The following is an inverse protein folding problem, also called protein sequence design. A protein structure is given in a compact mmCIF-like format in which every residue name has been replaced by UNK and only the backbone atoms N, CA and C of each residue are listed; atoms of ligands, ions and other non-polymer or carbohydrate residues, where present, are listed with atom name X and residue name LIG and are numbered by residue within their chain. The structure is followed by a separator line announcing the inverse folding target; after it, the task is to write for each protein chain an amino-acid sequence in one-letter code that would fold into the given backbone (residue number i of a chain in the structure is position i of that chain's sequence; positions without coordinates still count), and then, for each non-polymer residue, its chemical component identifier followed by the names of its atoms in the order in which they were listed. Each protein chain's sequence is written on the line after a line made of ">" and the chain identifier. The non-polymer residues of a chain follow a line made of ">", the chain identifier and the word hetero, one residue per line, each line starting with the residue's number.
data_IF_566302162144
#
_entry.id   IF_566302162144
#
_cell.length_a   1.000
_cell.length_b   1.000
_cell.length_c   1.000
_cell.angle_alpha   90.00
_cell.angle_beta   90.00
_cell.angle_gamma   90.00
#
_symmetry.space_group_name_H-M   'P 1'
#
loop_
_entity.id
_entity.type
_entity.pdbx_description
1 polymer ?
#
# COMPACT_ATOMS: atom_id res chain seq x y z
N UNK A 1 16.89 30.59 50.45
CA UNK A 1 17.10 29.13 49.65
C UNK A 1 16.19 29.12 49.09
N UNK A 2 16.10 29.40 47.05
CA UNK A 2 14.52 29.53 46.58
C UNK A 2 14.95 28.19 45.75
N UNK A 3 14.12 27.08 45.75
CA UNK A 3 14.33 26.08 44.64
C UNK A 3 13.83 26.11 43.28
N UNK A 4 13.94 26.58 42.30
CA UNK A 4 12.86 26.40 41.35
C UNK A 4 12.99 25.51 40.87
N UNK A 5 11.60 24.73 40.52
CA UNK A 5 11.43 23.82 39.98
C UNK A 5 10.93 24.03 38.64
N UNK A 6 12.22 23.64 37.56
CA UNK A 6 11.38 23.62 36.09
C UNK A 6 10.59 22.68 35.77
N UNK A 7 9.10 23.07 35.42
CA UNK A 7 8.22 22.09 35.10
C UNK A 7 8.58 22.06 33.30
N UNK A 8 9.13 21.21 32.93
CA UNK A 8 9.18 20.74 31.08
C UNK A 8 8.06 20.04 30.66
N UNK A 9 6.74 21.03 30.73
CA UNK A 9 5.90 20.36 29.84
C UNK A 9 6.12 19.88 28.59
N UNK A 10 6.73 18.84 28.26
CA UNK A 10 6.55 17.82 26.84
C UNK A 10 5.11 18.18 26.59
N UNK A 11 4.84 19.22 25.73
CA UNK A 11 3.95 18.88 24.24
C UNK A 11 3.99 18.27 23.06
N UNK A 12 3.73 17.31 23.47
CA UNK A 12 3.22 16.01 22.75
C UNK A 12 2.17 16.52 21.70
N UNK A 13 2.90 17.21 20.23
CA UNK A 13 2.49 17.52 18.80
C UNK A 13 1.82 16.44 18.24
N UNK A 14 0.48 15.43 18.58
CA UNK A 14 0.16 14.87 17.78
C UNK A 14 -0.55 15.29 16.84
N UNK A 15 0.42 14.69 15.88
CA UNK A 15 -0.28 14.56 13.81
C UNK A 15 -1.07 13.62 14.02
N UNK A 16 -2.05 14.64 14.14
CA UNK A 16 -3.19 13.69 13.96
C UNK A 16 -3.04 14.53 12.30
N UNK A 17 -2.42 13.29 11.01
CA UNK A 17 -2.68 13.33 9.84
C UNK A 17 -4.37 12.82 9.37
N UNK A 18 -4.62 13.23 8.61
CA UNK A 18 -5.64 12.89 8.12
C UNK A 18 -5.52 11.85 7.28
N UNK A 19 -5.92 10.38 7.74
CA UNK A 19 -5.66 9.36 7.39
C UNK A 19 -6.87 9.08 6.11
N UNK A 20 -6.85 8.97 5.03
CA UNK A 20 -7.17 8.51 4.04
C UNK A 20 -8.26 7.18 4.50
N UNK A 21 -9.72 7.09 4.67
CA UNK A 21 -10.26 6.03 4.29
C UNK A 21 -10.05 5.11 3.87
N UNK A 22 -9.19 3.76 4.28
CA UNK A 22 -9.20 2.59 3.52
C UNK A 22 -10.27 1.54 3.97
N UNK A 23 -11.31 1.17 2.94
CA UNK A 23 -11.99 0.04 3.33
C UNK A 23 -11.57 -0.66 2.78
N UNK A 24 -10.98 -1.82 3.70
CA UNK A 24 -10.27 -3.48 3.75
C UNK A 24 -11.66 -4.08 3.65
N UNK A 25 -11.93 -5.47 2.67
CA UNK A 25 -13.04 -5.91 2.97
C UNK A 25 -12.91 -6.97 4.09
N UNK A 26 -13.58 -6.58 4.89
CA UNK A 26 -13.97 -7.46 6.74
C UNK A 26 -14.28 -8.94 6.18
N UNK A 27 -13.22 -9.76 7.03
CA UNK A 27 -13.13 -11.33 6.87
C UNK A 27 -12.22 -11.88 6.08
N UNK A 28 -11.54 -11.47 5.47
CA UNK A 28 -10.32 -12.15 4.26
C UNK A 28 -9.53 -12.59 5.76
N UNK A 29 -9.26 -13.83 5.43
CA UNK A 29 -8.27 -14.84 6.31
C UNK A 29 -6.59 -14.07 6.22
N UNK A 30 -6.02 -14.13 7.31
CA UNK A 30 -4.72 -13.71 7.65
C UNK A 30 -3.67 -13.98 6.56
N UNK A 31 -2.72 -12.77 5.52
CA UNK A 31 -1.96 -13.75 4.77
C UNK A 31 -1.01 -14.61 5.78
N UNK A 32 -0.38 -15.46 5.08
CA UNK A 32 0.51 -16.44 5.56
C UNK A 32 1.65 -16.72 4.86
N UNK A 33 2.56 -15.18 5.29
CA UNK A 33 4.02 -15.21 4.73
C UNK A 33 5.26 -15.62 5.02
N UNK A 34 6.15 -16.30 4.84
CA UNK A 34 7.05 -16.97 5.38
C UNK A 34 8.20 -15.88 5.65
N UNK A 35 9.20 -15.95 6.55
CA UNK A 35 9.70 -14.84 7.44
C UNK A 35 10.85 -14.06 6.13
N UNK A 36 11.29 -15.07 5.34
CA UNK A 36 12.23 -14.73 4.33
C UNK A 36 11.27 -14.14 3.06
N UNK A 37 10.42 -14.55 2.96
CA UNK A 37 9.29 -13.92 1.88
C UNK A 37 8.85 -12.41 2.56
N UNK A 38 8.63 -11.97 3.21
CA UNK A 38 8.25 -10.69 4.02
C UNK A 38 9.80 -9.71 3.57
N UNK A 39 10.56 -10.55 3.96
CA UNK A 39 11.71 -8.96 4.23
C UNK A 39 11.83 -8.43 2.23
N UNK A 40 11.02 -8.80 1.22
CA UNK A 40 11.62 -8.46 -0.15
C UNK A 40 9.98 -8.08 -0.35
N UNK A 41 9.97 -7.17 -0.73
CA UNK A 41 8.53 -6.82 -1.63
C UNK A 41 8.57 -6.68 -3.33
N UNK A 42 7.60 -7.49 -3.88
CA UNK A 42 7.88 -6.92 -5.73
C UNK A 42 6.62 -6.96 -5.76
N UNK A 43 6.70 -5.26 -6.56
CA UNK A 43 5.28 -4.60 -6.89
C UNK A 43 5.11 -4.36 -8.35
N UNK A 44 4.02 -5.64 -8.75
CA UNK A 44 3.93 -5.77 -10.06
C UNK A 44 2.32 -5.00 -10.52
N UNK A 45 1.90 -3.47 -11.34
CA UNK A 45 1.14 -3.25 -11.39
C UNK A 45 0.22 -2.82 -12.78
N UNK A 46 -0.78 -3.56 -13.03
CA UNK A 46 -1.84 -3.83 -14.04
C UNK A 46 -3.07 -3.12 -13.79
N UNK A 47 -4.07 -3.19 -14.53
CA UNK A 47 -5.44 -2.61 -14.93
C UNK A 47 -6.32 -2.95 -16.01
N UNK A 48 -7.55 -2.61 -15.38
CA UNK A 48 -8.62 -2.75 -16.45
C UNK A 48 -8.25 -1.69 -18.00
N UNK A 49 -9.15 -1.70 -18.88
CA UNK A 49 -8.93 -1.24 -19.97
C UNK A 49 -8.74 0.46 -19.79
N UNK A 50 -10.01 0.73 -18.90
CA UNK A 50 -10.18 2.25 -18.45
C UNK A 50 -9.39 2.37 -17.89
N UNK A 51 -8.58 1.81 -16.57
CA UNK A 51 -7.65 2.33 -16.18
C UNK A 51 -6.43 2.52 -17.12
N UNK A 52 -5.74 1.56 -17.74
CA UNK A 52 -4.69 1.84 -18.29
C UNK A 52 -4.12 2.53 -19.47
N UNK A 53 -5.55 2.69 -20.32
CA UNK A 53 -5.87 4.01 -21.27
C UNK A 53 -6.09 5.47 -20.82
N UNK A 54 -6.56 5.53 -19.48
CA UNK A 54 -6.16 6.92 -19.05
C UNK A 54 -5.19 7.44 -19.25
N UNK A 55 -5.20 8.73 -19.58
CA UNK A 55 -4.01 9.81 -19.63
C UNK A 55 -3.16 9.93 -18.38
N UNK A 56 -4.07 10.00 -17.59
CA UNK A 56 -2.97 9.70 -15.86
C UNK A 56 -2.34 8.87 -15.56
N UNK A 57 -2.55 7.18 -16.54
CA UNK A 57 -1.86 6.01 -15.84
C UNK A 57 -0.88 6.21 -15.09
N UNK A 58 0.14 6.39 -16.29
CA UNK A 58 1.87 6.72 -15.84
C UNK A 58 1.85 7.41 -14.72
N UNK A 59 1.27 8.60 -14.55
CA UNK A 59 1.72 9.65 -12.91
C UNK A 59 0.77 8.73 -12.28
N UNK A 60 -0.34 8.11 -12.28
CA UNK A 60 -0.75 7.09 -11.19
C UNK A 60 -0.34 5.83 -10.93
N UNK A 61 0.98 5.30 -11.30
CA UNK A 61 1.58 3.95 -11.51
C UNK A 61 2.89 4.46 -10.78
N UNK A 62 3.50 6.22 -11.40
CA UNK A 62 4.04 6.33 -10.23
C UNK A 62 4.42 6.70 -9.05
N UNK A 63 2.98 7.30 -8.84
CA UNK A 63 2.15 7.71 -7.07
C UNK A 63 2.51 5.98 -6.41
N UNK A 64 1.47 4.96 -6.86
CA UNK A 64 2.17 3.75 -6.76
C UNK A 64 3.63 3.35 -5.96
N UNK A 65 4.35 3.00 -6.71
CA UNK A 65 5.92 3.14 -7.15
C UNK A 65 6.72 3.93 -5.66
N UNK A 66 5.73 5.01 -5.71
CA UNK A 66 6.78 5.71 -4.75
C UNK A 66 6.01 5.49 -3.02
N UNK A 67 4.73 5.16 -3.28
CA UNK A 67 4.35 4.68 -1.94
C UNK A 67 4.57 3.65 -0.82
N UNK A 68 4.91 2.71 -2.33
CA UNK A 68 5.22 1.26 -1.82
C UNK A 68 6.90 1.07 -1.17
N UNK A 69 7.62 1.63 -2.18
CA UNK A 69 9.01 2.36 -1.82
C UNK A 69 8.90 2.72 -0.18
N UNK A 70 8.21 3.74 0.32
CA UNK A 70 8.63 4.26 1.15
C UNK A 70 7.91 3.32 2.57
N UNK A 71 6.93 2.91 2.32
CA UNK A 71 6.22 1.78 3.45
C UNK A 71 6.73 0.44 3.34
N UNK A 72 7.47 0.02 2.52
CA UNK A 72 8.55 -1.30 2.40
C UNK A 72 9.76 -0.54 2.96
N UNK A 73 10.21 0.47 3.20
CA UNK A 73 11.42 1.01 3.60
C UNK A 73 11.52 1.32 5.18
N UNK A 74 9.87 1.52 5.27
CA UNK A 74 9.22 1.89 7.17
C UNK A 74 9.12 0.58 7.70
N UNK A 75 9.12 0.02 6.65
CA UNK A 75 8.89 -1.44 7.57
C UNK A 75 10.22 -2.51 7.39
N UNK A 76 11.58 -2.00 7.20
CA UNK A 76 12.56 -2.76 7.44
C UNK A 76 13.11 -3.54 5.82
N UNK A 77 11.42 -3.59 4.77
CA UNK A 77 11.41 -4.63 3.85
C UNK A 77 12.53 -3.79 2.70
N UNK A 78 12.85 -4.79 1.96
CA UNK A 78 13.91 -4.32 -0.24
C UNK A 78 12.50 -3.96 -0.92
N UNK A 79 12.57 -3.01 -1.45
CA UNK A 79 11.57 -2.76 -3.02
C UNK A 79 11.69 -2.95 -3.68
N UNK A 80 11.00 -3.58 -4.62
CA UNK A 80 11.50 -3.75 -6.37
C UNK A 80 10.58 -3.60 -7.18
N UNK A 81 10.40 -3.23 -8.52
CA UNK A 81 9.15 -2.92 -9.54
C UNK A 81 9.39 -4.57 -10.24
N UNK A 82 7.92 -4.99 -10.72
CA UNK A 82 8.37 -5.84 -12.28
C UNK A 82 6.96 -5.08 -12.97
N UNK A 83 7.77 -5.24 -14.18
CA UNK A 83 7.13 -4.46 -15.40
C UNK A 83 6.40 -6.24 -16.41
N UNK A 84 5.15 -5.99 -16.79
CA UNK A 84 4.60 -7.22 -17.90
C UNK A 84 3.67 -8.08 -16.87
N UNK A 85 3.86 -9.08 -17.65
CA UNK A 85 2.83 -10.55 -16.56
C UNK A 85 3.49 -10.67 -15.24
N UNK A 86 3.40 -10.97 -14.63
CA UNK A 86 3.92 -10.79 -13.05
C UNK A 86 4.54 -12.45 -12.90
N UNK A 87 5.39 -13.07 -12.01
CA UNK A 87 6.53 -13.99 -12.70
C UNK A 87 6.91 -14.14 -11.30
N UNK A 88 7.37 -15.38 -10.87
CA UNK A 88 7.98 -16.14 -9.78
C UNK A 88 9.63 -16.01 -10.54
N UNK A 89 10.47 -15.67 -9.67
CA UNK A 89 11.93 -15.21 -10.32
C UNK A 89 13.09 -16.34 -9.22
N UNK A 90 12.46 -17.07 -8.57
CA UNK A 90 13.26 -18.25 -7.61
C UNK A 90 13.85 -17.77 -6.45
N UNK A 91 13.65 -16.79 -6.16
CA UNK A 91 14.20 -15.45 -5.20
C UNK A 91 13.15 -15.39 -3.89
N UNK A 92 13.89 -15.50 -2.63
CA UNK A 92 12.45 -15.33 -1.50
C UNK A 92 12.43 -13.94 -1.63
N UNK A 93 10.67 -13.77 -1.41
CA UNK A 93 10.14 -12.41 -1.53
C UNK A 93 8.76 -12.70 -2.11
N UNK A 94 7.75 -11.52 -1.65
CA UNK A 94 6.70 -11.62 -1.90
C UNK A 94 6.22 -10.66 -3.12
N UNK A 95 5.48 -11.15 -4.49
CA UNK A 95 5.31 -10.50 -5.26
C UNK A 95 3.52 -10.30 -5.11
N UNK A 96 3.41 -8.62 -4.98
CA UNK A 96 2.08 -8.11 -4.73
C UNK A 96 1.69 -8.19 -5.93
N UNK A 97 0.96 -8.34 -6.42
CA UNK A 97 0.07 -7.90 -7.79
C UNK A 97 -0.71 -7.24 -7.95
N UNK A 98 -0.84 -6.02 -7.80
CA UNK A 98 -1.54 -5.05 -8.14
C UNK A 98 -2.85 -4.86 -8.98
N UNK A 99 -4.29 -4.90 -9.60
CA UNK A 99 -4.74 -5.41 -10.38
C UNK A 99 -5.94 -3.40 -9.81
N UNK A 100 -5.69 -2.60 -10.91
CA UNK A 100 -6.52 -1.22 -10.67
C UNK A 100 -8.11 -1.43 -11.30
N UNK A 101 -9.14 -1.85 -11.09
CA UNK A 101 -10.16 -1.64 -11.49
C UNK A 101 -10.74 -0.57 -12.25
N UNK A 102 -10.76 0.33 -11.06
CA UNK A 102 -10.94 2.14 -11.86
C UNK A 102 -10.50 2.42 -10.67
N UNK A 103 -10.15 4.14 -11.35
CA UNK A 103 -9.57 4.97 -10.26
C UNK A 103 -9.77 6.56 -10.85
N UNK A 104 -10.10 7.57 -9.72
CA UNK A 104 -9.64 9.38 -10.24
C UNK A 104 -8.84 10.12 -9.75
N UNK A 105 -7.67 10.04 -10.95
CA UNK A 105 -6.70 10.60 -10.38
C UNK A 105 -6.68 12.33 -10.08
N UNK A 106 -6.50 12.70 -9.09
CA UNK A 106 -6.67 14.71 -8.84
C UNK A 106 -5.28 14.53 -8.43
N UNK A 107 -4.64 15.02 -9.29
CA UNK A 107 -3.30 15.76 -8.70
C UNK A 107 -3.34 16.92 -8.07
N UNK A 108 -2.26 17.85 -7.13
CA UNK A 108 -2.53 19.16 -6.70
C UNK A 108 -2.56 19.58 -7.68
N UNK A 109 -1.78 20.07 -8.98
CA UNK A 109 -2.07 21.21 -9.74
C UNK A 109 -3.84 21.28 -10.51
N UNK A 110 -4.20 19.99 -10.74
CA UNK A 110 -5.35 20.44 -10.61
C UNK A 110 -6.67 20.89 -10.39
N UNK A 111 -6.23 20.43 -8.79
CA UNK A 111 -7.23 21.25 -7.73
C UNK A 111 -6.96 22.83 -7.76
N UNK A 112 -6.00 23.28 -7.50
CA UNK A 112 -5.19 24.84 -7.65
C UNK A 112 -6.35 25.70 -8.87
N UNK A 113 -5.65 24.80 -10.16
CA UNK A 113 -6.79 25.47 -11.87
C UNK A 113 -8.11 25.11 -11.43
N UNK A 114 -9.10 23.74 -10.95
CA UNK A 114 -10.16 23.78 -10.93
C UNK A 114 -10.61 23.45 -10.13
N UNK A 115 -10.37 24.32 -8.92
CA UNK A 115 -11.14 24.57 -7.56
C UNK A 115 -11.65 23.06 -7.18
N UNK A 116 -12.52 23.59 -6.53
CA UNK A 116 -13.85 22.13 -5.51
C UNK A 116 -14.38 21.62 -6.66
N UNK A 117 -14.62 22.30 -7.63
CA UNK A 117 -15.59 21.25 -8.79
C UNK A 117 -14.68 19.98 -9.12
N UNK A 118 -13.64 19.69 -9.00
CA UNK A 118 -12.75 18.33 -9.62
C UNK A 118 -13.63 17.21 -8.99
N UNK A 119 -14.21 16.98 -8.37
CA UNK A 119 -15.14 15.70 -7.66
C UNK A 119 -13.85 15.31 -6.66
N UNK A 120 -14.88 13.85 -6.06
CA UNK A 120 -14.41 13.17 -5.33
C UNK A 120 -12.93 12.01 -5.66
N UNK A 121 -12.11 11.85 -4.99
CA UNK A 121 -10.36 11.37 -5.67
C UNK A 121 -11.16 9.57 -5.15
N UNK A 122 -11.51 8.19 -5.76
CA UNK A 122 -11.43 7.19 -5.26
C UNK A 122 -10.27 5.96 -6.17
N UNK A 123 -9.61 5.06 -5.65
CA UNK A 123 -9.07 4.45 -6.00
C UNK A 123 -9.60 2.93 -5.91
N UNK A 124 -10.08 2.19 -6.72
CA UNK A 124 -10.85 0.41 -6.84
C UNK A 124 -9.55 -0.13 -7.35
N UNK A 125 -9.06 -1.17 -6.41
CA UNK A 125 -8.25 -1.76 -6.52
C UNK A 125 -8.38 -2.83 -6.03
N UNK A 126 -7.72 -4.33 -6.51
CA UNK A 126 -6.97 -5.53 -5.86
C UNK A 126 -5.94 -5.77 -5.79
N UNK A 127 -5.21 -6.48 -4.88
CA UNK A 127 -3.96 -6.85 -4.94
C UNK A 127 -4.33 -8.47 -4.04
N UNK A 128 -3.22 -9.33 -5.38
CA UNK A 128 -3.16 -10.44 -5.17
C UNK A 128 -1.30 -10.68 -4.40
N UNK A 129 -1.31 -11.25 -3.47
CA UNK A 129 0.23 -11.63 -2.97
C UNK A 129 0.68 -13.12 -3.24
N UNK A 130 1.83 -13.54 -3.64
CA UNK A 130 2.08 -14.44 -3.88
C UNK A 130 3.85 -14.91 -3.38
N UNK A 131 4.00 -16.17 -3.22
CA UNK A 131 5.49 -16.33 -3.39
C UNK A 131 6.43 -15.88 -4.71
N UNK A 132 7.09 -15.26 -4.24
CA UNK A 132 8.58 -14.72 -5.47
C UNK A 132 9.42 -15.79 -5.73
N UNK A 133 9.49 -16.73 -4.83
CA UNK A 133 10.10 -18.18 -4.66
C UNK A 133 9.54 -19.04 -6.09
N UNK A 134 8.55 -19.54 -5.60
CA UNK A 134 7.64 -20.56 -6.18
C UNK A 134 6.12 -20.40 -6.88
N UNK A 135 6.41 -18.95 -6.74
CA UNK A 135 4.97 -18.70 -7.43
C UNK A 135 3.18 -18.91 -6.68
N UNK A 136 3.61 -19.55 -5.57
CA UNK A 136 2.84 -20.20 -4.14
C UNK A 136 1.80 -18.90 -3.94
N UNK A 137 0.43 -18.78 -3.97
CA UNK A 137 -0.07 -18.05 -3.30
C UNK A 137 -0.47 -17.53 -2.25
N UNK A 138 -0.36 -16.68 -1.60
CA UNK A 138 -0.49 -16.57 -0.09
C UNK A 138 -1.72 -15.43 0.21
N UNK A 139 -2.66 -15.00 -1.02
CA UNK A 139 -4.03 -14.49 -1.02
C UNK A 139 -3.95 -13.46 -1.48
N UNK A 140 -5.42 -12.90 -1.06
CA UNK A 140 -5.98 -11.37 -2.18
C UNK A 140 -6.24 -10.79 -0.78
N UNK A 141 -6.30 -9.16 -0.94
CA UNK A 141 -6.73 -8.11 -0.64
C UNK A 141 -7.66 -7.03 -1.80
N UNK A 142 -9.12 -6.95 -1.68
CA UNK A 142 -9.72 -5.24 -2.22
C UNK A 142 -9.25 -4.26 -1.59
N UNK A 143 -9.21 -3.32 -2.21
CA UNK A 143 -8.84 -2.13 -1.67
C UNK A 143 -9.96 -1.01 -2.32
N UNK A 144 -10.75 -0.50 -1.03
CA UNK A 144 -11.46 0.33 -1.88
C UNK A 144 -11.56 1.95 -0.96
N UNK A 145 -11.06 2.55 -1.86
CA UNK A 145 -11.16 4.48 -0.94
C UNK A 145 -12.19 5.51 -1.95
N UNK A 146 -12.15 6.47 -1.23
CA UNK A 146 -13.06 7.48 -1.23
C UNK A 146 -12.85 8.47 -0.60
N UNK A 147 -12.83 10.06 -1.23
CA UNK A 147 -12.64 10.94 -0.38
C UNK A 147 -13.94 11.77 -0.72
N UNK A 148 -14.84 12.74 0.10
CA UNK A 148 -15.28 13.85 0.07
C UNK A 148 -14.72 14.63 0.02
N UNK A 149 -15.29 15.96 -1.26
CA UNK A 149 -14.93 16.85 -1.84
C UNK A 149 -14.34 17.86 -0.76
N UNK A 150 -14.78 18.07 0.82
CA UNK A 150 -14.34 18.50 1.68
C UNK A 150 -12.83 18.29 2.24
N UNK A 151 -12.86 17.03 1.92
CA UNK A 151 -11.04 16.14 2.69
C UNK A 151 -10.18 16.72 2.10
N UNK A 152 -10.08 16.90 0.70
CA UNK A 152 -9.23 17.37 -0.42
C UNK A 152 -8.82 18.52 -0.66
N UNK A 153 -9.08 19.65 -0.19
CA UNK A 153 -9.75 21.45 -0.60
C UNK A 153 -7.78 21.25 -0.72
N UNK A 154 -6.81 21.09 -0.03
CA UNK A 154 -5.36 21.06 -0.12
C UNK A 154 -4.35 20.29 -0.16
N UNK A 155 -4.76 19.45 -0.54
CA UNK A 155 -4.06 17.93 -0.85
C UNK A 155 -4.02 17.32 -2.22
N UNK A 156 -3.53 15.98 -2.63
CA UNK A 156 -3.09 15.21 -3.20
C UNK A 156 -3.70 13.89 -3.12
N UNK A 157 -5.16 14.22 -3.09
CA UNK A 157 -5.94 12.92 -2.29
C UNK A 157 -5.62 11.64 -2.79
N UNK A 158 -5.47 11.14 -4.26
CA UNK A 158 -5.16 10.16 -4.81
C UNK A 158 -3.91 9.74 -4.31
N UNK A 159 -2.97 10.54 -4.03
CA UNK A 159 -1.20 10.25 -3.63
C UNK A 159 -1.50 10.02 -2.34
N UNK A 160 -1.97 9.88 -1.31
CA UNK A 160 -2.79 9.76 0.28
C UNK A 160 -4.05 8.51 0.33
N UNK A 161 -4.56 8.50 -0.70
CA UNK A 161 -5.13 7.06 -0.81
C UNK A 161 -4.34 6.01 -0.92
N UNK A 162 -3.44 6.28 -2.21
CA UNK A 162 -2.36 5.23 -2.91
C UNK A 162 -1.48 4.96 -1.36
N UNK A 163 -0.97 6.09 -0.97
CA UNK A 163 0.34 5.58 0.37
C UNK A 163 -0.57 4.81 1.64
N UNK A 164 -1.86 5.34 1.69
CA UNK A 164 -2.75 4.51 2.65
C UNK A 164 -3.05 3.01 2.91
N UNK A 165 -2.72 2.46 0.99
CA UNK A 165 -3.30 1.25 0.83
C UNK A 165 -1.58 0.49 0.78
N UNK A 166 -0.77 1.17 0.27
CA UNK A 166 0.91 0.81 0.41
C UNK A 166 1.05 0.58 1.87
N UNK A 167 0.45 0.98 2.51
CA UNK A 167 1.19 0.45 4.16
C UNK A 167 0.34 -0.08 4.67
N UNK A 168 -1.23 -0.34 4.12
CA UNK A 168 -1.83 -1.96 4.63
C UNK A 168 -1.11 -2.88 3.97
N UNK A 169 -0.47 -2.68 2.71
CA UNK A 169 0.01 -3.66 1.92
C UNK A 169 0.97 -4.21 2.47
N UNK A 170 1.76 -3.55 3.08
CA UNK A 170 3.42 -3.85 3.29
C UNK A 170 2.87 -4.28 4.83
N UNK A 171 2.32 -4.24 5.52
CA UNK A 171 1.83 -4.06 6.59
C UNK A 171 1.14 -5.85 6.88
N UNK A 172 0.54 -6.17 5.69
CA UNK A 172 -0.67 -7.45 6.01
C UNK A 172 0.83 -8.58 5.27
N UNK A 173 1.74 -8.08 4.33
CA UNK A 173 3.18 -8.70 4.17
C UNK A 173 3.75 -8.99 5.07
N UNK A 174 3.86 -8.06 6.31
CA UNK A 174 5.15 -7.94 7.04
C UNK A 174 5.29 -8.18 8.73
N UNK A 175 3.37 -8.26 8.97
CA UNK A 175 2.77 -9.10 10.05
C UNK A 175 2.27 -10.14 9.92
N UNK A 176 2.48 -11.09 9.12
CA UNK A 176 2.30 -11.83 9.20
C UNK A 176 3.54 -12.66 10.08
N UNK A 177 2.64 -13.73 11.45
CA UNK A 177 3.37 -14.27 12.10
C UNK A 177 3.88 -15.91 11.47
N UNK A 178 5.15 -15.72 10.80
CA UNK A 178 5.71 -16.67 10.21
C UNK A 178 5.77 -18.15 11.01
N UNK A 179 4.56 -18.97 9.31
CA UNK A 179 4.99 -20.28 10.04
C UNK A 179 5.68 -20.95 10.37
N UNK A 180 5.91 -21.83 11.62
CA UNK A 180 6.33 -22.42 12.27
C UNK A 180 7.39 -22.91 11.30
N UNK A 181 8.70 -23.93 11.52
CA UNK A 181 8.95 -24.85 10.68
C UNK A 181 8.26 -25.74 10.51
N UNK A 182 8.14 -26.13 9.27
CA UNK A 182 7.07 -27.18 8.34
C UNK A 182 8.01 -28.56 9.26
N UNK A 183 7.44 -29.29 10.01
CA UNK A 183 7.95 -30.41 10.48
C UNK A 183 8.53 -31.71 9.33
N UNK A 184 9.42 -31.56 8.79
CA UNK A 184 9.80 -32.63 8.36
C UNK A 184 8.95 -33.81 8.66
N UNK A 185 8.42 -34.70 7.91
CA UNK A 185 7.89 -35.57 8.38
C UNK A 185 9.13 -36.95 8.11
N UNK A 186 10.06 -37.38 9.51
CA UNK A 186 10.81 -38.51 9.17
C UNK A 186 9.99 -39.67 9.47
N UNK A 187 9.61 -40.00 8.35
CA UNK A 187 8.95 -41.20 7.97
C UNK A 187 10.11 -42.52 8.54
N UNK A 188 9.75 -43.74 8.96
CA UNK A 188 11.11 -44.13 9.14
C UNK A 188 11.17 -45.73 8.66
#
# INVERSE_FOLDING_TARGET
>A
MRKWVFALAALSLSLGGCAANVKKETGAAPLTVGRESSKTIVLNIGGSKVATEAKDWEPFKGEWRAAMQAAAGEAGASFSEQQGEPHSTGQPGTLVSVFVNDYRYISTGARYGLGIMTGNAFVDAKATFSDLDGGRGFGERTYNTSSTAWQGIFSAMTAKQIEAICKEIVHDVTASPGGGPSARSSTP
#
